data_IF_727726655613
#
_entry.id   IF_727726655613
#
_cell.length_a   1.000
_cell.length_b   1.000
_cell.length_c   1.000
_cell.angle_alpha   90.00
_cell.angle_beta   90.00
_cell.angle_gamma   90.00
#
_symmetry.space_group_name_H-M   'P 1'
#
loop_
_entity.id
_entity.type
_entity.pdbx_description
1 polymer ?
#
# COMPACT_ATOMS: atom_id res chain seq x y z
N UNK A 1 -54.04 44.12 9.70
CA UNK A 1 -52.89 43.69 8.48
C UNK A 1 -52.22 42.51 8.75
N UNK A 2 -52.34 41.57 8.07
CA UNK A 2 -51.52 40.68 8.06
C UNK A 2 -49.94 40.58 7.98
N UNK A 3 -49.02 40.63 8.98
CA UNK A 3 -47.63 40.19 8.78
C UNK A 3 -47.06 39.27 8.22
N UNK A 4 -46.33 38.88 7.04
CA UNK A 4 -46.03 37.30 6.71
C UNK A 4 -44.99 37.34 7.16
N UNK A 5 -44.46 36.99 8.15
CA UNK A 5 -42.87 36.34 8.38
C UNK A 5 -42.28 35.20 7.63
N UNK A 6 -42.03 35.52 6.65
CA UNK A 6 -41.08 34.29 5.68
C UNK A 6 -40.18 33.90 6.46
N UNK A 7 -40.56 32.81 6.97
CA UNK A 7 -38.88 32.01 7.52
C UNK A 7 -38.23 31.66 6.33
N UNK A 8 -37.27 31.74 5.77
CA UNK A 8 -36.35 30.71 4.96
C UNK A 8 -35.65 30.23 5.48
N UNK A 9 -36.08 28.95 6.18
CA UNK A 9 -35.33 27.78 6.34
C UNK A 9 -33.95 27.58 5.67
N UNK A 10 -32.94 27.98 6.19
CA UNK A 10 -31.19 27.98 5.44
C UNK A 10 -31.43 26.47 5.60
N UNK A 11 -31.50 25.23 4.78
CA UNK A 11 -31.11 23.69 4.90
C UNK A 11 -29.94 23.74 5.08
N UNK A 12 -29.17 23.79 5.62
CA UNK A 12 -27.52 23.51 5.58
C UNK A 12 -27.71 21.92 5.58
N UNK A 13 -27.00 21.85 4.07
CA UNK A 13 -27.20 20.50 3.79
C UNK A 13 -25.00 20.14 4.43
N UNK A 14 -25.13 19.67 5.31
CA UNK A 14 -24.46 19.28 5.83
C UNK A 14 -23.71 17.88 4.88
N UNK A 15 -22.50 18.46 4.11
CA UNK A 15 -21.82 17.28 3.30
C UNK A 15 -20.55 16.25 4.02
N UNK A 16 -21.82 15.13 4.53
CA UNK A 16 -20.40 14.61 4.99
C UNK A 16 -19.71 13.52 3.61
N UNK A 17 -18.48 14.66 3.63
CA UNK A 17 -17.41 14.23 2.96
C UNK A 17 -16.80 12.27 3.84
N UNK A 18 -17.08 10.98 3.51
CA UNK A 18 -16.66 10.60 3.76
C UNK A 18 -15.58 10.17 2.70
N UNK A 19 -14.49 10.39 3.56
CA UNK A 19 -12.87 10.17 2.91
C UNK A 19 -13.05 8.74 2.80
N UNK A 20 -13.23 7.77 1.42
CA UNK A 20 -12.99 6.53 1.36
C UNK A 20 -11.43 6.10 2.05
N UNK A 21 -11.08 5.81 2.63
CA UNK A 21 -10.02 5.14 2.43
C UNK A 21 -9.31 4.31 1.49
N UNK A 22 -8.35 4.42 0.39
CA UNK A 22 -7.62 3.70 -0.60
C UNK A 22 -8.19 2.35 -0.05
N UNK A 23 -8.46 1.54 -0.70
CA UNK A 23 -8.13 -0.09 -0.60
C UNK A 23 -7.02 -0.28 -1.49
N UNK A 24 -6.34 -0.71 -0.48
CA UNK A 24 -5.10 -1.24 -1.33
C UNK A 24 -5.06 -2.75 -1.51
N UNK A 25 -4.57 -3.43 -2.78
CA UNK A 25 -3.87 -4.44 -3.40
C UNK A 25 -2.65 -4.83 -3.35
N UNK A 26 -2.51 -5.92 -2.88
CA UNK A 26 -0.89 -6.37 -2.66
C UNK A 26 -0.99 -6.88 -4.22
N UNK A 27 0.41 -6.78 -4.90
CA UNK A 27 0.35 -6.64 -6.37
C UNK A 27 1.86 -7.82 -6.63
N UNK A 28 1.53 -8.58 -7.66
CA UNK A 28 2.89 -8.74 -7.97
C UNK A 28 3.17 -9.05 -9.66
N UNK A 29 4.39 -9.38 -9.70
CA UNK A 29 4.41 -9.21 -11.11
C UNK A 29 3.31 -10.56 -12.01
N UNK A 30 3.58 -10.50 -13.06
CA UNK A 30 2.55 -12.10 -13.82
C UNK A 30 2.66 -13.01 -13.33
N UNK A 31 4.14 -13.76 -13.74
CA UNK A 31 4.22 -15.16 -13.71
C UNK A 31 4.52 -15.44 -11.46
N UNK A 32 4.42 -14.31 -10.91
CA UNK A 32 4.36 -14.95 -9.77
C UNK A 32 3.89 -16.31 -9.50
N UNK A 33 4.47 -17.58 -8.70
CA UNK A 33 4.48 -18.38 -7.99
C UNK A 33 5.21 -18.78 -6.62
N UNK A 34 4.99 -17.84 -6.11
CA UNK A 34 5.56 -18.07 -4.80
C UNK A 34 5.32 -18.51 -3.66
N UNK A 35 3.57 -19.16 -3.92
CA UNK A 35 2.69 -19.34 -3.05
C UNK A 35 1.63 -18.29 -2.28
N UNK A 36 0.54 -18.92 -1.32
CA UNK A 36 -0.14 -18.03 -0.61
C UNK A 36 0.97 -17.08 0.31
N UNK A 37 0.02 -15.79 0.38
CA UNK A 37 1.32 -15.01 1.71
C UNK A 37 -0.15 -14.39 2.61
N UNK A 38 0.28 -13.86 3.34
CA UNK A 38 -0.80 -13.30 4.53
C UNK A 38 0.16 -11.70 4.78
N UNK A 39 -0.49 -11.26 5.54
CA UNK A 39 -0.17 -9.72 6.03
C UNK A 39 0.94 -9.69 6.75
N UNK A 40 1.75 -10.59 7.62
CA UNK A 40 2.73 -10.80 8.32
C UNK A 40 3.90 -11.38 7.46
N UNK A 41 3.85 -11.79 6.29
CA UNK A 41 4.39 -12.50 5.53
C UNK A 41 4.71 -11.04 4.51
N UNK A 42 3.65 -10.26 4.35
CA UNK A 42 4.19 -9.21 3.18
C UNK A 42 5.10 -7.94 3.75
N UNK A 43 4.46 -7.75 5.85
CA UNK A 43 5.13 -7.30 6.24
C UNK A 43 6.73 -6.99 6.48
N UNK A 44 6.71 -8.49 6.55
CA UNK A 44 8.76 -9.03 6.88
C UNK A 44 9.24 -8.78 5.85
N UNK A 45 8.52 -8.88 4.33
CA UNK A 45 9.12 -9.08 3.14
C UNK A 45 9.89 -6.80 3.15
N UNK A 46 8.84 -6.44 3.25
CA UNK A 46 9.09 -4.90 2.97
C UNK A 46 9.69 -4.55 4.31
N UNK A 47 10.05 -5.00 5.21
CA UNK A 47 10.76 -4.91 6.69
C UNK A 47 12.44 -5.48 6.21
N UNK A 48 12.49 -6.44 5.19
CA UNK A 48 13.93 -6.81 5.04
C UNK A 48 13.81 -8.18 6.31
N UNK A 49 12.82 -8.32 7.40
CA UNK A 49 13.08 -9.58 7.93
C UNK A 49 13.09 -10.81 7.40
N UNK A 50 12.63 -10.99 6.44
CA UNK A 50 12.23 -11.66 5.87
C UNK A 50 12.70 -11.33 4.12
N UNK A 51 13.88 -12.14 3.17
CA UNK A 51 14.03 -11.86 2.51
C UNK A 51 13.75 -12.30 0.93
N UNK A 52 13.04 -13.63 1.41
CA UNK A 52 12.31 -14.59 0.26
C UNK A 52 11.25 -14.86 0.49
N UNK A 53 10.43 -15.25 -1.09
CA UNK A 53 8.75 -15.69 -0.43
C UNK A 53 8.52 -17.76 -0.34
N UNK A 54 7.49 -18.12 0.13
CA UNK A 54 7.21 -19.00 0.79
C UNK A 54 8.43 -20.21 -0.01
N UNK A 55 8.36 -19.93 -1.40
CA UNK A 55 9.36 -21.28 -2.21
C UNK A 55 10.67 -20.98 -2.02
N UNK A 56 11.40 -19.72 -1.63
CA UNK A 56 12.81 -19.59 -1.59
C UNK A 56 13.09 -18.35 -3.08
N UNK A 57 12.60 -18.53 -3.68
CA UNK A 57 12.61 -17.50 -4.45
C UNK A 57 12.76 -15.77 -3.68
N UNK A 58 13.98 -15.25 -4.10
CA UNK A 58 14.37 -13.60 -3.20
C UNK A 58 13.46 -12.71 -4.12
N UNK A 59 12.64 -12.63 -3.11
CA UNK A 59 11.35 -10.83 -3.05
C UNK A 59 12.54 -9.95 -3.54
N UNK A 60 11.64 -9.23 -4.83
CA UNK A 60 11.77 -7.56 -4.86
C UNK A 60 10.86 -6.77 -4.11
N UNK A 61 11.23 -6.16 -3.07
CA UNK A 61 10.07 -5.19 -2.69
C UNK A 61 10.33 -3.81 -3.13
N UNK A 62 8.96 -3.22 -3.79
CA UNK A 62 9.11 -2.36 -4.37
C UNK A 62 8.16 -1.45 -3.73
N UNK A 63 8.78 0.03 -3.23
CA UNK A 63 7.86 1.06 -2.48
C UNK A 63 7.39 2.26 -3.38
N UNK A 64 6.22 2.97 -2.66
CA UNK A 64 5.45 4.42 -3.11
C UNK A 64 7.26 5.04 -2.89
N UNK A 65 6.94 6.53 -3.46
CA UNK A 65 7.48 7.63 -2.95
C UNK A 65 6.99 8.36 -1.63
N UNK A 66 8.16 8.48 -0.10
CA UNK A 66 7.70 9.65 0.64
C UNK A 66 6.39 10.77 0.43
N UNK A 67 5.29 10.86 1.00
CA UNK A 67 4.15 11.62 0.42
C UNK A 67 3.16 10.68 -0.47
N UNK A 68 3.29 9.36 -0.72
CA UNK A 68 2.52 8.91 -1.49
C UNK A 68 1.03 8.41 -0.68
N UNK A 69 -0.27 9.03 -1.01
CA UNK A 69 -1.21 8.05 -0.26
C UNK A 69 -1.15 6.51 0.49
N UNK A 70 -1.19 6.13 -0.94
CA UNK A 70 -1.21 4.34 -1.12
C UNK A 70 0.14 3.96 0.23
N UNK A 71 1.33 4.88 -0.52
CA UNK A 71 2.59 4.33 0.80
C UNK A 71 2.12 4.95 2.47
N UNK A 72 1.61 5.94 2.66
CA UNK A 72 1.01 6.58 3.88
C UNK A 72 -0.22 5.04 4.85
N UNK A 73 -0.95 4.78 3.95
CA UNK A 73 -2.03 3.88 3.98
C UNK A 73 -1.40 2.35 4.62
N UNK A 74 -0.40 1.77 3.23
CA UNK A 74 0.32 0.67 3.43
C UNK A 74 0.95 0.36 5.10
N UNK A 75 1.64 2.01 5.09
CA UNK A 75 2.71 1.70 6.46
C UNK A 75 1.76 1.93 7.87
N UNK A 76 0.71 2.16 7.77
CA UNK A 76 -0.21 2.46 9.00
C UNK A 76 -1.08 0.83 8.86
N UNK A 77 -1.53 0.06 8.20
CA UNK A 77 -1.97 -1.24 7.48
C UNK A 77 -1.47 -2.42 7.72
N UNK A 78 -0.33 -2.33 7.29
CA UNK A 78 0.41 -3.54 6.89
C UNK A 78 2.02 -3.35 8.11
N UNK A 79 2.65 -2.03 8.11
CA UNK A 79 4.15 -1.99 8.73
C UNK A 79 3.74 -1.86 9.70
N UNK A 80 2.26 -1.26 10.47
CA UNK A 80 2.33 -0.26 11.97
C UNK A 80 3.55 0.44 12.46
N UNK A 81 3.78 1.55 11.40
CA UNK A 81 4.95 1.99 11.80
C UNK A 81 5.05 3.25 10.83
N UNK A 82 5.12 4.94 11.70
CA UNK A 82 5.67 5.83 10.87
C UNK A 82 6.64 5.93 10.08
N UNK A 83 6.45 6.67 9.11
CA UNK A 83 7.52 7.47 8.33
C UNK A 83 9.35 7.52 9.13
N UNK A 84 9.39 7.97 10.16
CA UNK A 84 10.28 8.53 10.90
C UNK A 84 10.55 7.20 11.49
N UNK A 85 9.90 6.51 11.83
CA UNK A 85 10.41 4.43 12.72
C UNK A 85 11.28 3.90 11.32
N UNK A 86 10.18 3.56 10.56
CA UNK A 86 11.16 3.05 8.82
C UNK A 86 12.25 3.78 9.13
N UNK A 87 12.74 5.13 8.80
CA UNK A 87 14.12 5.54 8.22
C UNK A 87 14.73 4.87 9.40
N UNK A 88 14.79 4.88 10.20
CA UNK A 88 15.62 4.18 11.31
C UNK A 88 15.98 2.92 11.51
N UNK A 89 14.63 1.92 11.24
CA UNK A 89 14.94 1.08 10.77
C UNK A 89 15.71 0.24 10.06
N UNK A 90 15.93 0.94 8.63
CA UNK A 90 16.88 0.70 7.30
C UNK A 90 18.04 1.65 7.81
N UNK A 91 18.11 2.74 8.54
CA UNK A 91 19.18 2.96 8.87
C UNK A 91 20.34 1.80 9.44
N UNK A 92 19.39 1.46 11.05
CA UNK A 92 19.83 -0.09 10.93
C UNK A 92 20.72 -0.89 10.65
N UNK A 93 19.65 -1.40 9.79
CA UNK A 93 20.32 -2.68 8.42
C UNK A 93 21.08 -2.46 7.75
N UNK A 94 21.20 -0.82 7.28
CA UNK A 94 22.51 -0.63 6.45
C UNK A 94 23.90 -0.74 7.37
N UNK A 95 23.96 -0.30 8.32
CA UNK A 95 24.93 -0.15 9.59
C UNK A 95 25.97 -1.14 9.70
N UNK A 96 24.45 -2.22 10.06
CA UNK A 96 24.94 -4.14 10.53
C UNK A 96 25.14 -4.83 8.84
N UNK A 97 24.60 -3.92 8.20
CA UNK A 97 25.48 -4.99 6.32
C UNK A 97 23.77 -6.15 6.38
N UNK A 98 22.55 -5.46 6.85
CA UNK A 98 21.55 -6.58 6.67
C UNK A 98 20.65 -6.49 5.50
N UNK A 99 21.05 -5.58 4.86
CA UNK A 99 19.55 -4.97 3.37
C UNK A 99 20.15 -3.83 3.33
N UNK A 100 19.03 -2.98 2.57
CA UNK A 100 18.55 -1.96 2.28
C UNK A 100 17.32 -1.68 1.81
N UNK A 101 16.84 -0.60 2.02
CA UNK A 101 15.51 -0.65 1.79
C UNK A 101 14.64 -1.05 0.31
N UNK A 102 13.64 -0.89 0.12
CA UNK A 102 12.82 -1.27 -0.96
C UNK A 102 13.34 -0.11 -1.93
N UNK A 103 13.22 -0.80 -3.28
CA UNK A 103 13.07 0.65 -4.47
C UNK A 103 11.93 1.77 -3.93
N UNK A 104 11.86 2.75 -4.38
CA UNK A 104 10.83 3.25 -4.86
C UNK A 104 10.67 4.22 -5.71
N UNK A 105 9.01 4.13 -6.26
CA UNK A 105 8.94 4.59 -7.60
C UNK A 105 7.90 5.58 -7.23
N UNK A 106 7.97 6.69 -8.06
CA UNK A 106 7.42 8.11 -7.86
C UNK A 106 6.05 8.27 -8.12
N UNK A 107 5.24 7.11 -9.02
CA UNK A 107 3.77 7.51 -9.65
C UNK A 107 3.32 6.01 -10.14
N UNK A 108 2.44 5.92 -9.88
CA UNK A 108 1.07 4.51 -10.12
C UNK A 108 2.00 3.90 -11.04
N UNK A 109 2.55 4.63 -12.50
CA UNK A 109 2.96 4.13 -13.97
C UNK A 109 3.96 3.36 -13.73
N UNK A 110 4.69 4.00 -12.73
CA UNK A 110 6.58 3.28 -12.88
C UNK A 110 5.66 2.17 -11.94
N UNK A 111 5.54 2.54 -10.31
CA UNK A 111 5.05 0.96 -9.82
C UNK A 111 4.66 0.31 -10.49
N UNK A 112 3.11 0.02 -11.19
CA UNK A 112 2.65 -0.71 -12.31
C UNK A 112 3.67 -1.55 -13.48
N UNK A 113 4.82 -0.40 -14.21
CA UNK A 113 5.27 -0.85 -15.23
C UNK A 113 6.88 -1.71 -14.23
N UNK A 114 7.22 -1.20 -13.03
CA UNK A 114 8.32 -1.99 -12.48
C UNK A 114 8.05 -3.49 -11.99
N UNK A 115 6.92 -3.51 -11.65
CA UNK A 115 6.19 -4.41 -11.00
C UNK A 115 5.87 -5.69 -12.41
N UNK A 116 5.57 -5.19 -13.27
CA UNK A 116 5.08 -5.77 -14.52
C UNK A 116 6.20 -6.36 -15.11
N UNK A 117 7.58 -5.74 -14.70
CA UNK A 117 8.96 -6.21 -16.09
C UNK A 117 9.83 -6.53 -14.63
N UNK A 118 9.78 -6.77 -13.76
CA UNK A 118 10.62 -7.27 -12.33
C UNK A 118 10.04 -8.50 -12.64
N UNK A 119 10.93 -9.96 -12.61
CA UNK A 119 10.37 -10.98 -11.77
C UNK A 119 10.46 -11.39 -10.51
N UNK A 120 9.70 -11.63 -9.62
CA UNK A 120 9.38 -11.80 -8.33
C UNK A 120 9.66 -10.41 -7.31
N UNK A 121 8.98 -9.25 -8.22
CA UNK A 121 8.74 -8.03 -7.41
C UNK A 121 7.28 -7.99 -6.79
N UNK A 122 7.02 -7.60 -5.48
CA UNK A 122 6.12 -7.60 -5.06
C UNK A 122 5.94 -5.99 -4.45
N UNK A 123 4.65 -5.32 -4.78
CA UNK A 123 4.44 -3.86 -4.61
C UNK A 123 2.70 -4.00 -3.82
N UNK A 124 2.11 -2.58 -3.78
CA UNK A 124 0.97 -2.69 -3.00
C UNK A 124 0.52 -1.39 -4.08
N UNK A 125 -0.78 -1.08 -4.03
CA UNK A 125 -1.24 -0.39 -4.93
C UNK A 125 -2.49 0.24 -5.00
N UNK A 126 -3.85 1.16 -4.95
CA UNK A 126 -4.47 1.72 -4.52
C UNK A 126 -5.26 0.62 -5.99
N UNK A 127 -6.31 -0.42 -5.95
CA UNK A 127 -6.67 -1.75 -6.15
C UNK A 127 -7.64 -0.48 -7.28
N UNK A 128 -8.41 0.83 -7.83
CA UNK A 128 -8.80 1.64 -8.57
C UNK A 128 -7.25 1.61 -9.92
N UNK A 129 -6.24 1.37 -9.36
CA UNK A 129 -5.50 1.85 -10.21
C UNK A 129 -4.98 0.36 -11.15
N UNK A 130 -5.13 -0.98 -10.46
CA UNK A 130 -4.90 -2.03 -10.88
C UNK A 130 -5.33 -2.46 -12.58
N UNK A 131 -4.43 -2.81 -13.17
CA UNK A 131 -4.66 -3.17 -14.57
C UNK A 131 -4.02 -4.60 -14.85
N UNK A 132 -4.20 -5.19 -16.26
CA UNK A 132 -3.98 -6.73 -16.45
C UNK A 132 -2.74 -6.74 -16.29
N UNK A 133 -1.43 -5.90 -16.21
CA UNK A 133 -0.15 -5.73 -16.65
C UNK A 133 0.46 -6.75 -15.12
N UNK A 134 0.01 -6.82 -14.01
CA UNK A 134 -0.01 -7.22 -12.47
C UNK A 134 -0.91 -8.26 -12.03
N UNK A 135 -0.18 -8.99 -11.44
CA UNK A 135 -1.30 -10.04 -10.77
C UNK A 135 -1.74 -9.41 -9.39
N UNK A 136 -2.82 -9.54 -9.04
CA UNK A 136 -3.63 -9.11 -7.21
C UNK A 136 -3.50 -10.47 -6.51
N UNK A 137 -2.72 -10.35 -5.67
CA UNK A 137 -2.61 -11.31 -4.69
C UNK A 137 -3.64 -11.42 -3.51
N UNK A 138 -3.68 -10.56 -2.96
CA UNK A 138 -4.84 -9.83 -2.36
C UNK A 138 -5.08 -8.93 -2.32
N UNK A 139 -6.57 -8.69 -1.32
CA UNK A 139 -6.33 -6.90 -1.29
C UNK A 139 -6.27 -6.52 0.77
N UNK A 140 -6.14 -5.49 0.92
CA UNK A 140 -6.46 -5.12 2.36
C UNK A 140 -8.05 -5.68 3.22
N UNK A 141 -8.90 -5.14 2.47
CA UNK A 141 -9.80 -5.66 2.80
C UNK A 141 -10.51 -6.74 3.73
N UNK A 142 -9.99 -7.88 2.47
CA UNK A 142 -10.51 -9.15 3.12
C UNK A 142 -10.29 -9.53 4.61
N UNK A 143 -9.22 -8.98 5.04
CA UNK A 143 -8.33 -9.06 6.38
C UNK A 143 -9.13 -8.91 7.26
N UNK A 144 -10.14 -7.27 7.34
CA UNK A 144 -10.50 -6.41 8.22
C UNK A 144 -12.03 -6.75 8.44
N UNK A 145 -12.41 -8.19 7.95
CA UNK A 145 -14.09 -8.45 7.76
C UNK A 145 -14.09 -9.81 8.49
N UNK A 146 -13.12 -9.52 9.27
CA UNK A 146 -13.00 -11.14 10.59
C UNK A 146 -13.14 -10.79 11.61
#
# INVERSE_FOLDING_TARGET
MSAFRNITGAILALFITTSASAELAIISHPGYDGGELNITQVRNLFLGERKSFPNGIKAKPINHAVGSPDRKEFFSQVLSMAEASHGRHWKRKRATGSGSSPVEMNSYEEVLRSVSKTPASISYIDIRMVNDSVKVLFTLKDFNDV
#
